data_IF_735895100787
#
_entry.id   IF_735895100787
#
_cell.length_a   1.000
_cell.length_b   1.000
_cell.length_c   1.000
_cell.angle_alpha   90.00
_cell.angle_beta   90.00
_cell.angle_gamma   90.00
#
_symmetry.space_group_name_H-M   'P 1'
#
loop_
_entity.id
_entity.type
_entity.pdbx_description
1 polymer ?
#
# COMPACT_ATOMS: atom_id res chain seq x y z
N UNK A 1 -13.25 74.63 29.43
CA UNK A 1 -14.35 73.91 29.74
C UNK A 1 -14.82 74.33 27.98
N UNK A 2 -14.56 72.95 27.43
CA UNK A 2 -13.88 72.13 27.05
C UNK A 2 -15.30 71.79 25.66
N UNK A 3 -15.08 71.74 24.73
CA UNK A 3 -15.89 70.65 23.35
C UNK A 3 -16.15 70.02 23.38
N UNK A 4 -17.51 69.27 22.77
CA UNK A 4 -17.65 68.17 22.23
C UNK A 4 -17.77 67.65 20.67
N UNK A 5 -16.76 66.78 20.07
CA UNK A 5 -16.68 66.76 18.91
C UNK A 5 -17.69 65.94 18.34
N UNK A 6 -17.89 65.91 16.52
CA UNK A 6 -18.41 65.05 15.85
C UNK A 6 -17.86 64.07 15.40
N UNK A 7 -18.80 62.98 14.32
CA UNK A 7 -19.50 61.64 14.93
C UNK A 7 -18.51 60.34 14.43
N UNK A 8 -18.82 59.34 14.61
CA UNK A 8 -18.59 57.88 14.11
C UNK A 8 -19.22 57.09 14.42
N UNK A 9 -19.05 56.63 13.19
CA UNK A 9 -20.22 55.23 12.58
C UNK A 9 -19.98 54.16 12.68
N UNK A 10 -20.80 52.96 12.16
CA UNK A 10 -21.28 52.35 13.24
C UNK A 10 -20.85 51.12 13.60
N UNK A 11 -21.31 50.22 14.26
CA UNK A 11 -21.17 48.88 15.00
C UNK A 11 -21.78 48.29 13.43
N UNK A 12 -20.55 47.19 12.97
CA UNK A 12 -20.77 46.49 12.13
C UNK A 12 -19.19 45.67 11.90
N UNK A 13 -19.08 44.74 13.31
CA UNK A 13 -18.42 43.60 13.47
C UNK A 13 -18.30 42.56 14.28
N UNK A 14 -19.62 42.06 14.02
CA UNK A 14 -19.66 40.42 14.95
C UNK A 14 -20.56 39.39 14.10
N UNK A 15 -20.43 39.38 13.47
CA UNK A 15 -20.38 37.57 12.40
C UNK A 15 -19.42 37.13 11.16
N UNK A 16 -18.49 37.94 11.06
CA UNK A 16 -17.90 37.19 10.14
C UNK A 16 -16.24 36.82 10.69
N UNK A 17 -16.52 35.92 11.35
CA UNK A 17 -15.32 34.96 11.87
C UNK A 17 -15.32 33.58 10.45
N UNK A 18 -13.82 34.79 9.46
CA UNK A 18 -13.13 33.62 9.55
C UNK A 18 -13.78 32.42 8.80
N UNK A 19 -13.90 31.80 7.46
CA UNK A 19 -13.68 30.62 6.96
C UNK A 19 -12.78 31.60 6.47
N UNK A 20 -12.11 30.37 6.76
CA UNK A 20 -10.01 30.44 6.28
C UNK A 20 -10.85 30.16 4.85
N UNK A 21 -10.93 30.90 4.06
CA UNK A 21 -10.66 30.56 2.37
C UNK A 21 -9.40 30.40 2.04
N UNK A 22 -8.69 29.31 2.14
CA UNK A 22 -7.60 28.50 1.72
C UNK A 22 -8.36 28.08 0.15
N UNK A 23 -7.48 28.64 -0.59
CA UNK A 23 -7.52 28.16 -2.06
C UNK A 23 -7.74 26.76 -2.12
N UNK A 24 -8.70 25.62 -1.44
CA UNK A 24 -9.10 24.61 -2.08
C UNK A 24 -9.63 24.58 -3.29
N UNK A 25 -9.79 24.05 -4.35
CA UNK A 25 -10.08 23.63 -6.01
C UNK A 25 -11.43 23.74 -5.62
N UNK A 26 -12.71 24.20 -6.09
CA UNK A 26 -14.00 23.60 -6.22
C UNK A 26 -14.02 22.19 -5.81
N UNK A 27 -14.88 21.77 -4.70
CA UNK A 27 -14.64 20.67 -4.20
C UNK A 27 -15.67 19.85 -4.97
N UNK A 28 -15.36 18.20 -5.61
CA UNK A 28 -15.79 17.95 -6.76
C UNK A 28 -16.97 16.96 -6.63
N UNK A 29 -17.46 16.52 -5.53
CA UNK A 29 -18.75 16.33 -4.89
C UNK A 29 -20.04 16.98 -5.08
N UNK A 30 -20.82 16.54 -5.40
CA UNK A 30 -22.57 16.60 -5.41
C UNK A 30 -22.79 17.42 -4.22
N UNK A 31 -22.43 16.42 -2.69
CA UNK A 31 -22.12 17.21 -1.29
C UNK A 31 -20.95 17.61 -1.31
N UNK A 32 -20.52 19.08 -0.57
CA UNK A 32 -19.57 20.00 -0.31
C UNK A 32 -18.87 18.92 1.09
N UNK A 33 -20.25 18.21 2.05
CA UNK A 33 -19.18 17.92 3.19
C UNK A 33 -18.42 16.47 2.55
N UNK A 34 -18.56 15.84 1.17
CA UNK A 34 -17.63 14.77 1.04
C UNK A 34 -16.21 14.95 0.84
N UNK A 35 -16.59 16.59 1.10
CA UNK A 35 -14.76 16.91 0.92
C UNK A 35 -13.95 17.00 1.66
N UNK A 36 -14.77 16.83 3.19
CA UNK A 36 -14.05 17.08 4.48
C UNK A 36 -13.40 15.72 4.77
N UNK A 37 -12.14 15.80 5.31
CA UNK A 37 -11.57 14.36 5.94
C UNK A 37 -12.34 13.87 6.88
N UNK A 38 -12.31 12.19 6.46
CA UNK A 38 -12.86 11.20 6.72
C UNK A 38 -12.31 11.25 8.34
N UNK A 39 -13.20 11.86 9.37
CA UNK A 39 -12.25 11.58 11.07
C UNK A 39 -12.80 10.36 11.95
N UNK A 40 -13.48 9.41 11.47
CA UNK A 40 -14.18 8.41 12.22
C UNK A 40 -13.22 6.99 11.85
N UNK A 41 -12.76 6.39 12.74
CA UNK A 41 -11.98 5.18 13.22
C UNK A 41 -12.20 4.12 13.80
N UNK A 42 -12.38 3.37 12.36
CA UNK A 42 -12.99 1.51 12.55
C UNK A 42 -11.90 1.06 13.76
N UNK A 43 -12.53 -0.06 14.09
CA UNK A 43 -11.77 -0.85 15.13
C UNK A 43 -10.79 -1.95 14.33
N UNK A 44 -11.28 -2.03 13.34
CA UNK A 44 -10.68 -2.75 11.84
C UNK A 44 -10.33 -2.43 10.54
N UNK A 45 -9.67 -2.24 9.90
CA UNK A 45 -8.74 -1.54 8.69
C UNK A 45 -9.09 -2.69 7.78
N UNK A 46 -10.06 -2.22 6.78
CA UNK A 46 -9.42 -2.87 5.22
C UNK A 46 -9.19 -1.71 4.31
N UNK A 47 -8.01 -2.05 3.88
CA UNK A 47 -7.22 -1.41 2.27
C UNK A 47 -7.31 -2.39 1.41
N UNK A 48 -7.57 -0.81 -0.32
CA UNK A 48 -8.02 -1.18 -1.28
C UNK A 48 -6.95 -0.61 -1.99
N UNK A 49 -5.99 -0.91 -2.62
CA UNK A 49 -4.64 -0.50 -3.30
C UNK A 49 -5.48 -0.54 -4.88
N UNK A 50 -5.73 1.07 -5.42
CA UNK A 50 -6.81 1.40 -6.35
C UNK A 50 -5.17 1.34 -8.09
N UNK A 51 -5.26 0.74 -8.78
CA UNK A 51 -4.24 0.99 -9.55
C UNK A 51 -4.78 1.67 -11.14
N UNK A 52 -5.98 2.32 -11.00
CA UNK A 52 -6.80 3.46 -11.31
C UNK A 52 -7.82 2.27 -12.01
N UNK A 53 -8.26 3.27 -12.83
CA UNK A 53 -9.57 2.87 -14.50
C UNK A 53 -10.94 2.59 -12.98
N UNK A 54 -11.96 2.14 -13.37
CA UNK A 54 -13.33 2.20 -12.77
C UNK A 54 -13.60 0.58 -12.37
N UNK A 55 -12.48 -0.31 -11.67
CA UNK A 55 -12.64 -1.32 -11.35
C UNK A 55 -13.37 -0.96 -9.75
N UNK A 56 -13.19 0.09 -9.44
CA UNK A 56 -13.69 0.63 -8.13
C UNK A 56 -15.31 0.64 -7.83
N UNK A 57 -15.86 0.92 -8.95
CA UNK A 57 -17.35 0.37 -9.03
C UNK A 57 -17.77 -0.72 -8.48
N UNK A 58 -16.97 -1.83 -8.53
CA UNK A 58 -17.23 -3.67 -8.31
C UNK A 58 -16.83 -3.79 -6.38
N UNK A 59 -16.14 -3.09 -6.42
CA UNK A 59 -15.56 -3.50 -4.93
C UNK A 59 -17.07 -3.26 -4.21
N UNK A 60 -16.73 -4.25 -2.43
CA UNK A 60 -17.47 -4.30 -1.36
C UNK A 60 -17.24 -2.95 -0.82
N UNK A 61 -17.80 -2.26 -0.82
CA UNK A 61 -17.85 -0.69 -0.34
C UNK A 61 -18.06 -0.98 1.23
N UNK A 62 -18.96 -2.06 1.91
CA UNK A 62 -19.30 -2.28 2.54
C UNK A 62 -18.17 -2.81 3.78
N UNK A 63 -17.04 -3.25 3.54
CA UNK A 63 -16.15 -3.41 4.59
C UNK A 63 -14.56 -2.60 4.24
N UNK A 64 -14.37 -1.84 3.08
CA UNK A 64 -13.59 -0.76 2.54
C UNK A 64 -13.37 0.31 3.82
N UNK A 65 -12.06 0.45 4.19
CA UNK A 65 -11.84 2.09 5.14
C UNK A 65 -11.07 2.87 4.83
N UNK A 66 -10.24 2.35 3.63
CA UNK A 66 -9.14 3.13 3.03
C UNK A 66 -8.97 2.43 1.94
N UNK A 67 -9.00 3.53 0.77
CA UNK A 67 -8.65 2.94 -0.72
C UNK A 67 -6.77 3.98 -0.74
N UNK A 68 -6.03 3.21 -1.19
CA UNK A 68 -4.68 3.38 -1.74
C UNK A 68 -4.77 3.93 -3.21
N UNK A 69 -4.40 5.26 -3.59
CA UNK A 69 -4.51 5.01 -5.12
C UNK A 69 -3.14 5.62 -5.24
N UNK A 70 -2.97 4.41 -6.60
CA UNK A 70 -1.39 4.25 -7.14
C UNK A 70 -1.82 4.33 -8.67
N UNK A 71 -3.47 4.97 -8.73
CA UNK A 71 -3.57 5.02 -10.26
C UNK A 71 -3.97 6.84 -10.46
N UNK A 72 -4.02 7.35 -11.63
CA UNK A 72 -4.60 8.61 -11.76
C UNK A 72 -5.45 9.30 -10.37
N UNK A 73 -5.30 10.32 -10.13
CA UNK A 73 -6.14 11.03 -9.62
C UNK A 73 -7.64 10.67 -10.31
N UNK A 74 -8.93 9.90 -9.54
CA UNK A 74 -10.19 10.19 -10.10
C UNK A 74 -11.18 10.68 -8.98
N UNK A 75 -11.95 11.90 -9.48
CA UNK A 75 -12.45 12.58 -8.48
C UNK A 75 -14.05 12.14 -7.73
N UNK A 76 -14.17 10.51 -9.03
CA UNK A 76 -15.43 10.00 -9.12
C UNK A 76 -15.04 9.01 -7.96
N UNK A 77 -14.11 8.26 -7.59
CA UNK A 77 -13.73 7.65 -6.93
C UNK A 77 -13.51 8.27 -5.40
N UNK A 78 -13.05 9.60 -5.13
CA UNK A 78 -13.01 10.41 -4.61
C UNK A 78 -14.27 10.68 -3.21
N UNK A 79 -15.46 11.19 -4.43
CA UNK A 79 -16.33 11.28 -3.93
C UNK A 79 -17.11 10.41 -3.27
N UNK A 80 -17.10 9.00 -4.26
CA UNK A 80 -17.84 7.81 -3.82
C UNK A 80 -17.08 7.60 -2.36
N UNK A 81 -16.04 6.86 -2.40
CA UNK A 81 -15.19 6.62 -1.67
C UNK A 81 -15.81 7.35 0.12
N UNK A 82 -15.32 8.75 -0.13
CA UNK A 82 -16.08 9.29 1.06
C UNK A 82 -17.37 9.21 1.29
N UNK A 83 -18.56 9.39 0.14
CA UNK A 83 -19.42 8.48 0.93
C UNK A 83 -20.08 7.63 1.81
N UNK A 84 -19.09 6.23 1.52
CA UNK A 84 -19.13 5.31 2.27
C UNK A 84 -18.59 5.79 3.52
N UNK A 85 -17.75 6.40 3.45
CA UNK A 85 -16.66 6.59 5.03
C UNK A 85 -15.62 6.02 4.89
N UNK A 86 -15.15 6.06 3.72
CA UNK A 86 -13.47 5.27 3.47
C UNK A 86 -12.96 6.55 2.94
N UNK A 87 -11.79 6.37 3.66
CA UNK A 87 -10.40 7.34 3.71
C UNK A 87 -9.92 7.05 2.13
N UNK A 88 -9.45 8.14 1.45
CA UNK A 88 -8.55 8.00 0.15
C UNK A 88 -7.02 8.64 0.79
N UNK A 89 -6.37 7.56 0.21
CA UNK A 89 -4.66 8.18 0.68
C UNK A 89 -4.37 8.49 -0.63
N UNK A 90 -2.87 9.28 -0.68
CA UNK A 90 -1.93 9.40 -1.74
C UNK A 90 -1.05 7.92 -1.98
N UNK A 91 -0.78 7.84 -3.41
CA UNK A 91 0.46 7.47 -2.87
C UNK A 91 2.10 8.02 -2.92
N UNK A 92 2.93 7.77 -1.89
CA UNK A 92 4.28 8.18 -1.53
C UNK A 92 5.00 7.38 -1.83
N UNK A 93 6.07 7.96 -3.43
CA UNK A 93 7.25 7.04 -3.57
C UNK A 93 8.41 8.61 -3.86
N UNK A 94 9.48 8.03 -3.14
CA UNK A 94 11.08 8.73 -3.34
C UNK A 94 12.12 8.47 -3.69
N UNK A 95 13.20 8.82 -4.02
CA UNK A 95 14.24 8.40 -3.94
C UNK A 95 14.96 8.57 -3.01
N UNK A 96 15.64 6.83 -1.99
CA UNK A 96 16.41 6.94 -0.82
C UNK A 96 17.86 8.01 -0.63
N UNK A 97 18.07 8.12 -2.12
CA UNK A 97 19.02 9.24 -1.97
C UNK A 97 19.12 10.85 -1.54
N UNK A 98 17.46 11.10 -2.16
CA UNK A 98 17.18 12.23 -1.96
C UNK A 98 16.84 12.57 -0.50
N UNK A 99 16.56 11.78 0.18
CA UNK A 99 15.75 12.07 1.65
C UNK A 99 16.78 12.55 2.45
N UNK A 100 18.01 11.93 1.90
CA UNK A 100 19.33 11.98 3.38
C UNK A 100 19.01 13.35 3.60
N UNK A 101 19.14 14.76 2.33
CA UNK A 101 18.77 16.20 2.65
C UNK A 101 17.77 16.25 3.37
N UNK A 102 17.37 17.28 4.50
CA UNK A 102 16.44 16.94 5.46
C UNK A 102 15.67 18.25 4.66
N UNK A 103 15.98 19.21 3.99
CA UNK A 103 15.29 20.10 3.20
C UNK A 103 14.39 19.65 2.05
N UNK A 104 15.22 18.55 1.25
CA UNK A 104 14.44 18.19 0.35
C UNK A 104 13.14 17.56 0.60
N UNK A 105 13.59 16.56 2.03
CA UNK A 105 12.55 15.62 2.59
C UNK A 105 11.15 17.16 3.34
N UNK A 106 11.45 18.13 3.66
CA UNK A 106 10.35 19.10 4.10
C UNK A 106 9.95 19.49 2.93
N UNK A 107 10.37 19.93 1.71
CA UNK A 107 10.10 19.86 0.44
C UNK A 107 9.02 19.46 0.11
N UNK A 108 9.35 17.79 -0.30
CA UNK A 108 8.46 17.09 -0.88
C UNK A 108 7.41 16.71 0.18
N UNK A 109 7.63 16.90 1.32
CA UNK A 109 6.47 16.44 2.23
C UNK A 109 5.50 17.55 2.24
N UNK A 110 6.07 19.04 1.68
CA UNK A 110 4.73 20.07 1.79
C UNK A 110 4.15 20.35 1.08
N UNK A 111 4.77 19.66 -0.47
CA UNK A 111 4.15 19.02 -1.73
C UNK A 111 3.10 17.65 -1.48
N UNK A 112 3.34 16.93 -1.01
CA UNK A 112 2.62 16.20 -0.60
C UNK A 112 1.13 16.14 -0.26
N UNK A 113 1.52 16.67 1.04
CA UNK A 113 0.87 17.77 1.91
C UNK A 113 -0.49 18.52 1.13
N UNK A 114 0.14 19.40 0.29
CA UNK A 114 -0.97 20.90 -0.62
C UNK A 114 -1.33 19.79 -1.61
N UNK A 115 -1.19 18.67 -1.92
CA UNK A 115 -1.79 17.80 -2.96
C UNK A 115 -2.94 17.31 -2.50
N UNK A 116 -2.23 16.39 -1.29
CA UNK A 116 -3.42 15.39 -0.83
C UNK A 116 -4.53 16.81 -0.09
N UNK A 117 -4.82 18.16 -0.14
CA UNK A 117 -5.70 19.40 0.29
C UNK A 117 -6.40 19.50 -0.86
N UNK A 118 -5.54 19.91 -2.36
CA UNK A 118 -5.93 20.09 -3.11
C UNK A 118 -7.01 18.40 -3.68
N UNK A 119 -6.83 17.91 -3.69
CA UNK A 119 -7.06 16.33 -3.99
C UNK A 119 -8.19 15.79 -3.30
N UNK A 120 -8.42 16.56 -1.74
CA UNK A 120 -9.46 16.25 -0.94
C UNK A 120 -9.09 14.50 -0.37
N UNK A 121 -7.64 14.56 0.00
CA UNK A 121 -7.15 13.09 0.46
C UNK A 121 -7.13 13.24 1.76
N UNK A 122 -7.25 11.90 2.77
CA UNK A 122 -7.13 11.97 3.88
C UNK A 122 -5.98 11.30 4.28
N UNK A 123 -4.65 11.46 3.74
CA UNK A 123 -3.28 10.91 3.95
C UNK A 123 -2.48 10.54 2.77
N UNK A 124 -1.34 9.31 3.34
CA UNK A 124 -0.18 8.85 2.62
C UNK A 124 0.03 7.41 2.50
N UNK A 125 0.08 7.11 1.84
CA UNK A 125 0.68 5.48 1.94
C UNK A 125 1.96 5.44 1.18
N UNK A 126 3.08 5.36 1.65
CA UNK A 126 4.51 5.55 1.54
C UNK A 126 5.19 4.27 1.12
N UNK A 127 5.13 4.30 -0.08
CA UNK A 127 5.88 2.63 -0.98
C UNK A 127 7.14 2.88 -1.29
N UNK A 128 7.97 2.51 -0.29
CA UNK A 128 9.50 2.91 -0.48
C UNK A 128 10.40 1.37 -0.50
N UNK A 129 10.46 0.69 -2.08
CA UNK A 129 10.80 -0.34 -2.21
C UNK A 129 12.82 -0.86 -2.14
N UNK A 130 13.54 -0.12 -2.18
CA UNK A 130 14.21 0.20 -2.88
C UNK A 130 15.38 -0.27 -1.50
N UNK A 131 16.57 -0.76 -1.81
CA UNK A 131 17.79 -1.46 -1.28
C UNK A 131 18.47 -0.84 -0.13
N UNK A 132 18.34 -1.04 1.55
CA UNK A 132 18.81 0.43 2.34
C UNK A 132 20.01 -0.63 2.90
N UNK A 133 21.16 -0.20 3.02
CA UNK A 133 22.48 -1.17 4.04
C UNK A 133 22.16 -0.51 5.34
N UNK A 134 22.02 -1.01 6.72
CA UNK A 134 21.81 -0.55 7.98
C UNK A 134 22.64 0.11 8.41
N UNK A 135 23.80 0.91 7.23
CA UNK A 135 24.99 1.46 8.23
C UNK A 135 25.09 2.67 6.82
N UNK A 136 24.34 2.88 5.93
CA UNK A 136 23.72 3.91 5.38
C UNK A 136 23.33 4.94 5.67
N UNK A 137 22.98 6.36 5.33
CA UNK A 137 22.84 7.62 6.02
C UNK A 137 21.09 7.28 5.74
N UNK A 138 20.62 6.48 4.81
CA UNK A 138 19.51 6.37 3.85
C UNK A 138 18.49 5.61 5.05
N UNK A 139 19.12 4.98 6.18
CA UNK A 139 18.60 3.62 7.35
C UNK A 139 17.64 5.00 8.18
N UNK A 140 18.21 5.69 8.26
CA UNK A 140 17.86 7.08 9.61
C UNK A 140 17.22 7.89 8.62
N UNK A 141 17.60 8.58 7.18
CA UNK A 141 16.68 9.23 6.38
C UNK A 141 15.25 9.18 6.52
N UNK A 142 15.11 7.48 6.34
CA UNK A 142 14.07 6.85 6.03
C UNK A 142 12.85 7.41 6.98
N UNK A 143 13.36 6.76 8.31
CA UNK A 143 12.93 6.47 9.55
C UNK A 143 12.21 8.09 9.49
N UNK A 144 12.98 9.08 9.81
CA UNK A 144 13.23 10.64 9.89
C UNK A 144 11.89 11.31 8.32
N UNK A 145 11.96 10.52 7.25
CA UNK A 145 10.84 10.82 6.37
C UNK A 145 9.63 10.26 6.79
N UNK A 146 9.47 9.18 7.45
CA UNK A 146 8.39 8.61 7.70
C UNK A 146 7.64 9.47 9.17
N UNK A 147 8.18 9.47 9.98
CA UNK A 147 7.75 10.15 11.08
C UNK A 147 7.28 12.05 10.70
N UNK A 148 8.38 12.96 9.78
CA UNK A 148 8.03 14.64 9.47
C UNK A 148 6.52 14.20 8.80
N UNK A 149 6.58 13.57 8.05
CA UNK A 149 5.91 12.93 6.85
C UNK A 149 3.93 12.99 8.06
N UNK A 150 4.24 12.05 8.93
CA UNK A 150 3.26 11.76 9.43
C UNK A 150 2.87 13.17 10.65
N UNK A 151 3.85 13.36 10.75
CA UNK A 151 3.63 15.09 12.29
C UNK A 151 3.40 16.02 10.97
N UNK A 152 3.32 16.25 9.76
CA UNK A 152 3.05 17.04 8.93
C UNK A 152 1.50 16.95 8.27
N UNK A 153 0.94 15.99 8.38
CA UNK A 153 -0.06 15.31 8.09
C UNK A 153 -1.16 15.47 8.69
N UNK A 154 -0.82 14.95 10.00
CA UNK A 154 -1.70 14.90 11.00
C UNK A 154 -2.56 16.72 11.79
N UNK A 155 -0.91 17.00 10.87
CA UNK A 155 -1.07 18.93 11.82
C UNK A 155 -2.14 19.81 10.88
N UNK A 156 -1.92 18.91 9.63
CA UNK A 156 -2.67 20.22 8.72
C UNK A 156 -3.86 19.46 8.35
N UNK A 157 -3.88 18.19 8.20
CA UNK A 157 -4.99 17.60 7.62
C UNK A 157 -5.34 16.54 8.81
N UNK A 158 -6.72 17.38 9.77
CA UNK A 158 -6.93 16.56 10.87
C UNK A 158 -7.79 15.12 10.60
N UNK A 159 -7.09 14.15 11.08
CA UNK A 159 -7.78 13.27 10.94
C UNK A 159 -7.43 12.01 10.12
N UNK A 160 -5.97 12.58 9.15
CA UNK A 160 -5.37 11.68 7.91
C UNK A 160 -4.80 10.46 9.00
N UNK A 161 -4.07 9.27 7.59
CA UNK A 161 -3.72 8.38 8.15
C UNK A 161 -2.16 8.38 6.94
N UNK A 162 -1.69 7.84 7.87
CA UNK A 162 -0.08 7.69 6.81
C UNK A 162 0.59 6.45 7.38
N UNK A 163 0.39 5.72 6.15
CA UNK A 163 0.74 3.81 6.55
C UNK A 163 2.51 4.26 5.65
N UNK A 164 2.86 3.25 5.61
CA UNK A 164 4.53 2.65 4.99
C UNK A 164 4.04 1.25 5.33
N UNK A 165 4.36 0.80 3.78
CA UNK A 165 4.51 -0.65 3.30
C UNK A 165 5.65 -1.29 3.06
N UNK A 166 6.09 -2.24 3.85
CA UNK A 166 7.07 -3.36 4.89
C UNK A 166 6.94 -4.72 3.57
N UNK A 167 8.10 -4.69 3.09
CA UNK A 167 8.57 -6.27 2.90
C UNK A 167 8.05 -7.30 4.18
N UNK A 168 7.52 -8.71 3.56
CA UNK A 168 6.50 -9.50 4.12
C UNK A 168 7.32 -10.11 5.27
N UNK A 169 8.45 -9.92 5.30
CA UNK A 169 9.32 -10.28 6.27
C UNK A 169 10.57 -9.17 7.12
N UNK A 170 10.93 -9.41 8.05
CA UNK A 170 11.68 -8.06 8.43
C UNK A 170 13.28 -8.47 8.59
N UNK A 171 13.01 -9.83 8.09
CA UNK A 171 14.87 -10.75 8.02
C UNK A 171 15.35 -10.19 6.11
N UNK A 172 15.30 -8.43 5.98
CA UNK A 172 16.20 -7.92 5.00
C UNK A 172 16.22 -8.65 3.46
N UNK A 173 14.69 -8.77 4.02
CA UNK A 173 13.92 -9.15 1.97
C UNK A 173 14.34 -8.44 0.99
N UNK A 174 14.92 -8.55 0.30
CA UNK A 174 15.15 -7.63 -1.45
C UNK A 174 16.49 -6.73 -0.52
N UNK A 175 17.31 -7.03 0.83
CA UNK A 175 17.89 -6.36 0.87
C UNK A 175 17.89 -4.58 1.35
N UNK A 176 16.27 -4.76 2.18
CA UNK A 176 15.51 -3.66 2.60
C UNK A 176 15.90 -4.10 4.27
N UNK A 177 17.25 -3.34 4.70
CA UNK A 177 17.27 -3.77 6.06
C UNK A 177 16.61 -2.08 6.67
N UNK A 178 15.47 -2.04 6.54
CA UNK A 178 14.94 -0.66 7.38
C UNK A 178 14.87 -0.77 8.89
N UNK A 179 14.62 0.37 9.25
CA UNK A 179 14.32 0.42 11.22
C UNK A 179 13.05 -0.03 10.81
N UNK A 180 12.24 -1.18 11.13
CA UNK A 180 10.75 -1.33 11.09
C UNK A 180 10.08 -1.15 12.85
N UNK A 181 11.25 -1.00 13.49
CA UNK A 181 10.02 -0.40 15.08
C UNK A 181 10.26 1.29 14.68
N UNK A 182 11.61 1.80 14.34
CA UNK A 182 11.18 3.05 14.19
C UNK A 182 9.93 3.50 13.59
N UNK A 183 10.43 2.91 11.98
CA UNK A 183 9.04 2.97 10.86
C UNK A 183 7.51 2.92 11.68
N UNK A 184 7.79 1.76 12.25
CA UNK A 184 6.33 1.38 12.70
C UNK A 184 5.85 2.14 13.89
N UNK A 185 6.80 2.89 14.57
CA UNK A 185 6.44 3.78 15.74
C UNK A 185 6.39 5.63 14.97
N UNK A 186 6.39 5.84 14.00
CA UNK A 186 6.79 6.61 13.36
C UNK A 186 5.22 7.18 12.16
N UNK A 187 4.53 5.82 12.05
CA UNK A 187 3.31 6.11 11.25
C UNK A 187 2.13 5.45 12.06
N UNK A 188 1.13 5.44 11.31
CA UNK A 188 -0.21 4.65 11.65
C UNK A 188 -0.37 3.59 11.91
N UNK A 189 -0.26 2.66 10.42
CA UNK A 189 0.23 1.50 10.33
C UNK A 189 1.14 1.15 9.32
N UNK A 190 1.69 -0.25 9.38
CA UNK A 190 2.42 -0.52 8.50
C UNK A 190 2.01 -1.68 7.62
N UNK A 191 1.95 -1.30 6.38
CA UNK A 191 1.26 -2.72 5.18
C UNK A 191 2.13 -3.47 5.29
N UNK A 192 2.00 -4.66 5.90
CA UNK A 192 3.14 -5.73 5.20
C UNK A 192 2.76 -6.25 3.86
N UNK A 193 3.60 -6.23 3.01
CA UNK A 193 3.37 -6.42 1.22
C UNK A 193 3.44 -8.76 1.84
N UNK A 194 2.70 -9.17 2.13
CA UNK A 194 2.59 -10.26 2.33
C UNK A 194 2.34 -11.24 0.87
N UNK A 195 3.13 -10.77 -0.05
CA UNK A 195 2.58 -11.37 -1.45
C UNK A 195 4.07 -11.48 -2.19
N UNK A 196 4.20 -11.88 -3.09
CA UNK A 196 5.38 -11.88 -3.96
C UNK A 196 6.45 -12.67 -2.98
N UNK A 197 6.16 -13.24 -2.36
CA UNK A 197 6.82 -14.07 -1.07
C UNK A 197 8.03 -15.32 -1.63
N UNK A 198 7.95 -15.44 -3.21
CA UNK A 198 8.89 -16.20 -3.98
C UNK A 198 10.17 -15.52 -4.38
N UNK A 199 9.96 -14.18 -4.37
CA UNK A 199 11.10 -13.12 -4.88
C UNK A 199 12.14 -13.27 -4.68
N UNK A 200 12.69 -13.98 -3.83
CA UNK A 200 14.03 -14.76 -3.61
C UNK A 200 14.16 -15.94 -3.24
N UNK A 201 14.05 -17.32 -4.57
CA UNK A 201 14.35 -18.55 -3.78
C UNK A 201 15.68 -19.20 -3.87
N UNK A 202 16.15 -19.70 -2.63
CA UNK A 202 17.56 -20.12 -2.06
C UNK A 202 17.16 -21.56 -2.16
N UNK A 203 15.85 -22.30 -2.07
CA UNK A 203 15.69 -24.07 -2.35
C UNK A 203 16.18 -24.33 -3.79
N UNK A 204 15.25 -25.04 -4.17
CA UNK A 204 14.95 -25.83 -5.37
C UNK A 204 13.88 -24.98 -5.94
N UNK A 205 14.57 -24.49 -7.37
CA UNK A 205 13.64 -23.65 -8.45
C UNK A 205 12.80 -24.55 -8.82
N UNK A 206 11.54 -24.24 -8.43
CA UNK A 206 10.12 -24.71 -8.24
C UNK A 206 9.23 -23.96 -8.12
N UNK A 207 8.05 -23.64 -8.81
CA UNK A 207 6.88 -23.03 -8.78
C UNK A 207 6.16 -23.44 -7.01
N UNK A 208 5.92 -22.05 -6.87
CA UNK A 208 5.23 -22.16 -5.47
C UNK A 208 4.28 -20.97 -5.17
N UNK A 209 3.49 -21.04 -3.85
CA UNK A 209 2.08 -20.10 -3.87
C UNK A 209 3.14 -18.57 -3.08
N UNK A 210 2.24 -17.96 -4.16
CA UNK A 210 2.65 -16.42 -4.03
C UNK A 210 2.69 -16.08 -2.69
N UNK A 211 1.60 -16.65 -2.19
CA UNK A 211 1.84 -16.40 0.06
C UNK A 211 1.65 -17.82 0.24
N UNK A 212 2.72 -18.01 0.65
CA UNK A 212 2.10 -19.71 1.73
C UNK A 212 2.35 -19.32 2.61
N UNK A 213 1.04 -20.07 3.09
CA UNK A 213 0.74 -19.53 4.96
C UNK A 213 1.63 -19.86 5.87
N UNK A 214 2.39 -20.68 5.86
CA UNK A 214 3.72 -21.00 6.68
C UNK A 214 4.92 -19.74 6.91
N UNK A 215 4.98 -19.25 5.69
CA UNK A 215 5.81 -18.39 5.26
C UNK A 215 5.74 -17.23 5.76
N UNK A 216 4.03 -16.91 5.28
CA UNK A 216 3.49 -15.51 5.59
C UNK A 216 3.42 -15.35 6.92
N UNK A 217 3.17 -16.32 7.77
CA UNK A 217 2.71 -16.15 9.46
C UNK A 217 4.11 -16.44 9.94
N UNK A 218 5.15 -16.92 10.15
CA UNK A 218 6.61 -16.75 10.05
C UNK A 218 6.61 -15.14 10.24
N UNK A 219 6.10 -14.01 9.13
CA UNK A 219 6.90 -13.14 8.62
C UNK A 219 6.02 -12.09 9.49
N UNK A 220 4.72 -12.23 10.09
CA UNK A 220 4.19 -11.51 10.56
C UNK A 220 4.87 -11.79 12.56
N UNK A 221 4.69 -13.36 12.72
CA UNK A 221 5.53 -13.75 13.62
C UNK A 221 6.64 -12.58 14.29
N UNK A 222 7.73 -12.29 13.28
CA UNK A 222 9.27 -11.98 13.15
C UNK A 222 8.87 -10.47 13.66
N UNK A 223 8.20 -9.91 12.78
CA UNK A 223 7.51 -8.18 12.92
C UNK A 223 7.46 -8.06 14.29
N UNK A 224 6.64 -9.10 14.78
CA UNK A 224 5.90 -8.79 16.22
C UNK A 224 7.09 -9.11 17.48
N UNK A 225 7.91 -10.18 17.33
CA UNK A 225 8.78 -10.29 18.10
C UNK A 225 10.32 -9.19 18.03
N UNK A 226 10.13 -8.25 17.10
CA UNK A 226 10.68 -7.07 17.47
C UNK A 226 9.91 -5.99 18.28
N UNK A 227 8.65 -6.28 18.96
CA UNK A 227 8.12 -5.48 19.69
C UNK A 227 6.87 -4.49 18.56
N UNK A 228 7.01 -4.48 17.71
CA UNK A 228 5.91 -4.41 17.11
C UNK A 228 4.56 -5.11 17.51
N UNK A 229 3.51 -3.82 17.96
CA UNK A 229 2.21 -4.27 17.90
C UNK A 229 1.45 -5.05 16.80
N UNK A 230 0.51 -5.94 17.03
CA UNK A 230 -0.10 -6.69 16.11
C UNK A 230 -1.36 -5.76 15.66
N UNK A 231 -1.88 -4.80 16.58
CA UNK A 231 -2.67 -3.46 15.76
C UNK A 231 -2.13 -2.44 14.56
N UNK A 232 -0.83 -2.77 14.89
CA UNK A 232 -0.12 -2.01 13.75
C UNK A 232 0.10 -2.63 12.29
N UNK A 233 -0.23 -3.54 11.99
CA UNK A 233 0.18 -4.37 11.16
C UNK A 233 -0.92 -4.91 10.23
N UNK A 234 -1.54 -4.26 8.79
CA UNK A 234 -1.85 -4.67 7.91
C UNK A 234 -1.38 -5.64 7.09
N UNK A 235 -2.41 -6.85 6.82
CA UNK A 235 -2.29 -7.76 6.28
C UNK A 235 -2.16 -7.38 4.39
N UNK A 236 -1.08 -7.72 3.58
CA UNK A 236 -1.15 -7.44 2.28
C UNK A 236 -1.51 -9.00 2.27
N UNK A 237 -2.84 -9.03 0.82
CA UNK A 237 -3.93 -10.02 0.65
C UNK A 237 -3.77 -10.15 -1.02
N UNK A 238 -2.69 -10.67 -2.11
CA UNK A 238 -2.63 -10.81 -3.64
C UNK A 238 -4.12 -11.01 -4.09
N UNK A 239 -4.85 -10.08 -4.69
CA UNK A 239 -5.79 -11.00 -5.57
C UNK A 239 -5.37 -11.18 -7.02
N UNK A 240 -4.09 -11.89 -7.23
CA UNK A 240 -3.55 -12.39 -8.08
C UNK A 240 -2.44 -13.60 -7.80
N UNK A 241 -2.53 -14.32 -8.29
CA UNK A 241 -1.11 -15.10 -8.70
C UNK A 241 0.06 -15.44 -9.63
N UNK A 242 0.48 -16.45 -9.73
CA UNK A 242 1.51 -17.01 -10.59
C UNK A 242 1.22 -17.96 -11.49
N UNK A 243 1.55 -17.47 -13.06
CA UNK A 243 1.73 -18.50 -14.28
C UNK A 243 3.28 -18.90 -14.67
N UNK A 244 3.56 -19.76 -14.29
CA UNK A 244 5.00 -20.67 -14.68
C UNK A 244 5.11 -21.47 -15.49
N UNK A 245 6.35 -21.59 -16.11
CA UNK A 245 6.32 -22.70 -16.88
C UNK A 245 7.12 -23.47 -16.77
N UNK A 246 6.34 -24.86 -16.72
CA UNK A 246 7.48 -26.20 -16.21
C UNK A 246 8.28 -26.27 -17.52
N UNK A 247 9.32 -26.54 -16.49
CA UNK A 247 10.55 -27.16 -17.72
C UNK A 247 10.68 -28.62 -17.44
N UNK A 248 10.40 -29.39 -16.16
CA UNK A 248 9.41 -30.63 -15.69
C UNK A 248 8.71 -30.84 -14.68
N UNK A 249 7.96 -32.01 -14.87
CA UNK A 249 6.83 -31.87 -13.84
C UNK A 249 7.04 -33.58 -13.29
N UNK A 250 7.29 -33.18 -11.34
CA UNK A 250 7.26 -34.55 -11.49
C UNK A 250 6.22 -35.03 -11.06
N UNK A 251 6.52 -36.98 -10.67
CA UNK A 251 5.07 -37.71 -10.04
C UNK A 251 3.95 -37.13 -9.08
N UNK A 252 4.51 -36.49 -8.12
CA UNK A 252 4.14 -35.33 -6.99
C UNK A 252 3.55 -34.17 -7.92
N UNK A 253 3.46 -33.94 -8.65
CA UNK A 253 3.09 -32.21 -9.44
C UNK A 253 4.18 -31.45 -9.17
N UNK A 254 5.31 -31.81 -8.85
CA UNK A 254 6.30 -30.22 -8.46
C UNK A 254 6.61 -29.93 -10.27
N UNK A 255 6.30 -28.90 -10.04
CA UNK A 255 6.64 -27.97 -11.48
C UNK A 255 8.09 -27.28 -11.09
N UNK A 256 9.13 -27.33 -12.19
CA UNK A 256 10.57 -27.37 -11.84
C UNK A 256 10.70 -25.89 -12.42
N UNK A 257 11.46 -24.95 -12.16
CA UNK A 257 11.18 -23.75 -13.02
C UNK A 257 12.65 -23.15 -13.97
N UNK A 258 12.65 -22.03 -14.52
CA UNK A 258 14.02 -21.65 -15.01
C UNK A 258 14.80 -20.58 -14.01
N UNK A 259 15.94 -20.42 -14.19
CA UNK A 259 16.55 -20.00 -13.00
C UNK A 259 16.63 -18.62 -13.02
N UNK A 260 15.77 -17.71 -12.67
CA UNK A 260 15.80 -16.49 -12.69
C UNK A 260 16.58 -15.82 -11.90
N UNK A 261 17.71 -15.60 -11.57
CA UNK A 261 18.56 -15.03 -9.95
C UNK A 261 17.89 -13.60 -9.85
N UNK A 262 17.55 -12.94 -8.53
CA UNK A 262 16.98 -11.77 -8.39
C UNK A 262 17.91 -11.90 -6.56
N UNK A 263 18.61 -10.01 -6.92
CA UNK A 263 19.26 -9.64 -5.55
C UNK A 263 19.98 -10.78 -4.94
N UNK A 264 20.67 -11.63 -5.55
CA UNK A 264 21.88 -13.25 -4.65
C UNK A 264 20.69 -14.15 -4.51
N UNK A 265 19.69 -14.52 -4.99
CA UNK A 265 18.89 -15.61 -4.57
C UNK A 265 19.09 -16.45 -6.15
N UNK A 266 19.37 -17.42 -6.62
CA UNK A 266 20.10 -18.13 -7.91
C UNK A 266 18.07 -18.02 -8.42
N UNK A 267 17.34 -18.16 -7.88
CA UNK A 267 15.68 -18.13 -8.37
C UNK A 267 14.37 -17.11 -8.09
N UNK A 268 13.67 -16.93 -8.53
CA UNK A 268 12.79 -16.10 -8.15
C UNK A 268 11.70 -16.62 -9.06
N UNK A 269 10.56 -15.28 -7.92
CA UNK A 269 9.09 -16.06 -8.74
C UNK A 269 9.09 -15.25 -10.28
N UNK A 270 10.14 -14.27 -10.80
CA UNK A 270 9.99 -13.89 -12.06
C UNK A 270 10.51 -15.01 -13.15
N UNK A 271 10.50 -15.82 -12.95
CA UNK A 271 10.13 -17.01 -13.44
C UNK A 271 8.93 -17.45 -14.06
N UNK A 272 8.12 -16.95 -13.76
CA UNK A 272 6.45 -16.74 -13.83
C UNK A 272 6.46 -15.54 -14.10
N UNK A 273 4.97 -15.41 -14.51
CA UNK A 273 3.95 -13.98 -14.63
C UNK A 273 2.93 -14.08 -13.70
N UNK A 274 2.52 -12.88 -13.57
CA UNK A 274 1.67 -12.55 -12.57
C UNK A 274 0.30 -12.73 -13.42
N UNK A 275 -0.89 -13.46 -12.37
CA UNK A 275 -2.25 -13.45 -13.57
C UNK A 275 -3.19 -13.22 -12.40
N UNK A 276 -4.46 -12.41 -12.61
CA UNK A 276 -4.98 -11.88 -11.83
C UNK A 276 -5.84 -13.16 -11.57
N UNK A 277 -7.09 -13.21 -10.36
CA UNK A 277 -7.25 -14.07 -10.00
C UNK A 277 -8.41 -14.26 -11.09
N UNK A 278 -9.14 -13.08 -11.38
CA UNK A 278 -10.31 -13.24 -12.46
C UNK A 278 -9.84 -14.14 -13.56
N UNK A 279 -8.97 -14.00 -14.16
CA UNK A 279 -8.24 -15.07 -14.98
C UNK A 279 -8.31 -16.44 -14.57
N UNK A 280 -7.60 -16.46 -13.18
CA UNK A 280 -7.51 -18.06 -12.81
C UNK A 280 -8.84 -18.83 -13.02
N UNK A 281 -9.76 -18.07 -12.16
CA UNK A 281 -11.25 -18.47 -12.36
C UNK A 281 -11.72 -18.96 -14.00
N UNK A 282 -11.50 -18.21 -14.53
CA UNK A 282 -11.95 -18.91 -15.82
C UNK A 282 -11.30 -20.10 -16.48
N UNK A 283 -9.57 -19.87 -16.16
CA UNK A 283 -9.19 -20.92 -16.55
C UNK A 283 -9.41 -22.19 -15.87
N UNK A 284 -9.18 -23.02 -14.62
CA UNK A 284 -9.11 -23.66 -13.59
C UNK A 284 -9.98 -24.26 -14.02
N UNK A 285 -11.08 -24.45 -14.37
CA UNK A 285 -12.37 -25.57 -14.72
C UNK A 285 -11.83 -26.34 -15.96
N UNK A 286 -10.79 -25.53 -17.08
CA UNK A 286 -10.71 -25.78 -18.02
C UNK A 286 -9.53 -26.83 -18.30
N UNK A 287 -8.39 -26.62 -17.18
CA UNK A 287 -7.03 -26.82 -16.94
C UNK A 287 -6.79 -28.26 -17.17
N UNK A 288 -5.88 -28.91 -16.60
CA UNK A 288 -5.56 -30.46 -16.90
C UNK A 288 -6.22 -30.93 -15.69
N UNK A 289 -5.68 -30.61 -14.32
CA UNK A 289 -5.48 -31.06 -13.32
C UNK A 289 -7.06 -30.94 -12.89
N UNK A 290 -7.66 -29.78 -13.22
CA UNK A 290 -8.58 -29.12 -11.90
C UNK A 290 -8.16 -28.63 -10.89
N UNK A 291 -8.45 -27.54 -9.98
CA UNK A 291 -8.01 -27.20 -8.86
C UNK A 291 -7.52 -28.16 -8.28
N UNK A 292 -6.28 -28.06 -7.65
CA UNK A 292 -5.63 -28.93 -6.58
C UNK A 292 -5.41 -28.11 -5.33
N UNK A 293 -4.84 -29.14 -3.86
CA UNK A 293 -4.90 -27.74 -3.12
C UNK A 293 -3.19 -28.52 -2.43
N UNK A 294 -2.36 -27.98 -2.09
CA UNK A 294 -1.15 -27.73 -1.63
C UNK A 294 -1.55 -27.66 0.17
N UNK A 295 -1.07 -28.76 0.92
CA UNK A 295 -1.23 -29.03 2.48
C UNK A 295 -0.17 -28.31 3.16
N UNK A 296 1.13 -28.06 2.40
CA UNK A 296 1.96 -27.53 3.34
C UNK A 296 2.33 -25.96 3.09
N UNK A 297 1.92 -25.51 1.69
CA UNK A 297 1.77 -23.95 1.40
C UNK A 297 0.25 -23.37 1.48
N UNK A 298 -0.85 -24.40 1.92
CA UNK A 298 -2.23 -23.90 2.23
C UNK A 298 -2.48 -23.31 1.29
N UNK A 299 -2.37 -23.50 0.01
CA UNK A 299 -2.76 -22.73 -1.67
C UNK A 299 -3.28 -23.63 -2.19
N UNK A 300 -4.34 -23.22 -3.26
CA UNK A 300 -4.69 -23.90 -4.48
C UNK A 300 -3.28 -23.63 -5.63
N UNK A 301 -3.30 -24.46 -6.82
CA UNK A 301 -2.72 -24.54 -7.91
C UNK A 301 -3.43 -25.35 -8.50
N UNK A 302 -2.65 -25.22 -10.19
CA UNK A 302 -3.13 -26.35 -11.10
C UNK A 302 -2.54 -25.87 -12.45
N UNK A 303 -2.77 -27.31 -13.24
CA UNK A 303 -2.02 -27.63 -14.01
C UNK A 303 -2.30 -27.35 -15.52
N UNK A 304 -1.82 -26.60 -16.51
CA UNK A 304 -2.37 -26.87 -17.57
C UNK A 304 -1.12 -26.99 -18.83
N UNK A 305 -1.81 -27.07 -20.25
CA UNK A 305 -1.03 -27.49 -21.12
C UNK A 305 -1.34 -26.09 -22.35
N UNK A 306 0.08 -25.17 -22.96
CA UNK A 306 -0.35 -24.19 -23.35
C UNK A 306 -0.46 -24.46 -25.13
N UNK A 307 -0.70 -23.79 -26.20
CA UNK A 307 -0.87 -24.41 -27.36
C UNK A 307 0.58 -25.02 -28.01
N UNK A 308 1.44 -25.01 -27.16
CA UNK A 308 2.69 -25.63 -27.91
C UNK A 308 3.25 -26.86 -27.07
N UNK A 309 1.99 -27.09 -26.26
CA UNK A 309 2.30 -28.64 -25.26
C UNK A 309 3.12 -28.23 -24.20
N UNK A 310 3.76 -26.96 -24.10
CA UNK A 310 4.39 -27.19 -22.64
C UNK A 310 3.54 -27.24 -21.58
N UNK A 311 3.82 -27.30 -20.30
CA UNK A 311 2.89 -27.50 -18.84
C UNK A 311 3.21 -26.55 -18.46
N UNK A 312 2.10 -25.70 -17.82
CA UNK A 312 1.96 -24.65 -17.08
C UNK A 312 1.63 -24.88 -15.49
N UNK A 313 2.03 -24.45 -14.50
CA UNK A 313 2.12 -24.77 -13.28
C UNK A 313 1.46 -23.51 -12.55
N UNK A 314 -0.29 -22.92 -12.06
CA UNK A 314 -0.51 -21.67 -11.70
C UNK A 314 -0.97 -21.80 -10.14
N UNK A 315 -0.70 -20.79 -9.56
CA UNK A 315 -0.61 -20.61 -8.05
C UNK A 315 -1.55 -19.32 -7.82
#
# INVERSE_FOLDING_TARGET
>A
MELPAVPGLPQLLLLMLVALQLSAGNCPCSDAALCLPIRHRPDFEVFIFDVGQKTWKSYDWSQITTVAVFGKYDPELMCYAHSKGARVVLKGDVSLKDIIDPTFRASWIAQKVNLAKIQYMDGINIDIEQEVNCSSPEYEALTALVRETTERFHREIVGSQVTFDVAWSPKNIDKRCYNYTGIAGACDFLFVMSYDEQSQIWSECIAAANAPYNQTLAGYIDYIKMGISPKKLIMGIPWYGYDYICLNISEDDVCTIAKVPFRGAPCSDAAGRQVPYKLIMKQVNSSVSGSQWDEDQQAPYYNYKDPAGRFHQVW
#
